data_IF_998493002520
#
_entry.id   IF_998493002520
#
_cell.length_a   1.000
_cell.length_b   1.000
_cell.length_c   1.000
_cell.angle_alpha   90.00
_cell.angle_beta   90.00
_cell.angle_gamma   90.00
#
_symmetry.space_group_name_H-M   'P 1'
#
loop_
_entity.id
_entity.type
_entity.pdbx_description
1 polymer ?
#
# COMPACT_ATOMS: atom_id res chain seq x y z
N UNK A 1 16.55 10.43 -11.11
CA UNK A 1 15.27 9.42 -9.93
C UNK A 1 16.08 7.95 -10.11
N UNK A 2 16.44 7.92 -8.69
CA UNK A 2 17.10 6.56 -8.82
C UNK A 2 16.16 5.97 -7.89
N UNK A 3 15.38 4.48 -8.08
CA UNK A 3 14.99 3.56 -7.07
C UNK A 3 15.97 2.94 -5.56
N UNK A 4 15.91 3.08 -4.38
CA UNK A 4 16.16 2.41 -3.62
C UNK A 4 14.94 1.16 -3.07
N UNK A 5 15.81 0.18 -3.94
CA UNK A 5 14.78 -0.78 -3.34
C UNK A 5 14.81 -1.52 -2.31
N UNK A 6 15.26 -0.65 -0.93
CA UNK A 6 15.60 -1.27 0.06
C UNK A 6 14.61 -0.39 0.71
N UNK A 7 14.29 0.83 0.81
CA UNK A 7 13.14 1.36 0.78
C UNK A 7 11.93 1.04 0.56
N UNK A 8 11.58 0.70 -0.41
CA UNK A 8 10.65 0.14 -1.43
C UNK A 8 10.01 -0.67 -0.47
N UNK A 9 11.29 -2.15 -0.34
CA UNK A 9 11.04 -3.22 0.40
C UNK A 9 10.62 -3.02 1.81
N UNK A 10 10.94 -2.43 2.48
CA UNK A 10 10.67 -2.15 4.14
C UNK A 10 9.55 -1.06 4.39
N UNK A 11 9.34 -0.26 3.20
CA UNK A 11 7.64 0.11 2.74
C UNK A 11 6.78 -1.07 2.87
N UNK A 12 6.89 -1.76 2.05
CA UNK A 12 5.77 -2.52 1.49
C UNK A 12 5.65 -3.30 2.72
N UNK A 13 6.76 -4.16 3.61
CA UNK A 13 6.28 -4.81 4.79
C UNK A 13 5.61 -4.10 6.00
N UNK A 14 6.23 -2.63 6.06
CA UNK A 14 5.34 -1.53 7.12
C UNK A 14 3.97 -1.35 6.28
N UNK A 15 3.76 -1.08 5.03
CA UNK A 15 2.42 -0.96 4.68
C UNK A 15 1.27 -2.19 4.54
N UNK A 16 1.96 -3.13 4.76
CA UNK A 16 1.12 -4.34 5.07
C UNK A 16 0.72 -4.44 6.40
N UNK A 17 1.76 -4.35 7.84
CA UNK A 17 1.54 -4.14 9.13
C UNK A 17 0.66 -3.25 9.65
N UNK A 18 0.96 -2.28 9.38
CA UNK A 18 -0.14 -1.04 9.50
C UNK A 18 -1.39 -1.28 9.17
N UNK A 19 -1.63 -1.46 7.53
CA UNK A 19 -2.88 -1.73 7.19
C UNK A 19 -3.82 -3.12 8.43
N UNK A 20 -3.16 -4.12 8.21
CA UNK A 20 -3.86 -4.98 9.09
C UNK A 20 -4.46 -4.68 10.23
N UNK A 21 -3.24 -3.84 11.13
CA UNK A 21 -3.44 -3.51 12.47
C UNK A 21 -4.62 -2.29 12.61
N UNK A 22 -4.24 -1.63 12.16
CA UNK A 22 -5.53 -0.19 11.56
C UNK A 22 -6.79 -0.59 11.09
N UNK A 23 -6.71 -1.40 10.14
CA UNK A 23 -8.05 -1.76 9.63
C UNK A 23 -8.89 -2.42 11.06
N UNK A 24 -8.49 -3.52 12.01
CA UNK A 24 -8.64 -4.27 13.04
C UNK A 24 -9.29 -3.10 13.97
N UNK A 25 -8.57 -1.56 14.02
CA UNK A 25 -9.08 -0.89 15.03
C UNK A 25 -10.10 0.44 14.21
N UNK A 26 -10.26 0.92 13.16
CA UNK A 26 -11.32 1.50 12.24
C UNK A 26 -11.46 1.11 10.94
N UNK A 27 -11.71 -0.27 10.69
CA UNK A 27 -11.71 -0.85 9.35
C UNK A 27 -11.47 -0.31 8.57
N UNK A 28 -11.66 -0.17 7.24
CA UNK A 28 -11.25 0.10 5.80
C UNK A 28 -10.87 1.15 5.88
N UNK A 29 -11.31 2.66 6.65
CA UNK A 29 -10.64 3.53 6.68
C UNK A 29 -9.27 3.76 7.52
N UNK A 30 -9.17 2.41 8.44
CA UNK A 30 -7.81 2.18 9.39
C UNK A 30 -7.05 1.88 8.25
N UNK A 31 -7.10 0.69 7.57
CA UNK A 31 -6.36 0.32 6.69
C UNK A 31 -5.89 1.07 5.74
N UNK A 32 -6.69 2.22 4.77
CA UNK A 32 -6.18 3.27 3.84
C UNK A 32 -5.28 3.99 5.20
N UNK A 33 -5.49 5.32 6.00
CA UNK A 33 -5.00 5.43 7.23
C UNK A 33 -3.15 5.20 7.39
N UNK A 34 -2.78 3.63 7.19
CA UNK A 34 -1.94 2.61 7.78
C UNK A 34 -1.30 2.90 6.69
N UNK A 35 -1.83 2.26 5.30
CA UNK A 35 -1.40 2.61 4.26
C UNK A 35 -0.95 3.31 4.17
N UNK A 36 -1.42 4.63 4.22
CA UNK A 36 -1.08 6.24 3.99
C UNK A 36 0.34 6.51 4.61
N UNK A 37 0.36 6.58 6.00
CA UNK A 37 1.16 6.67 6.92
C UNK A 37 2.49 6.01 6.37
N UNK A 38 2.64 4.50 5.54
CA UNK A 38 3.33 3.51 5.48
C UNK A 38 4.32 4.49 4.16
N UNK A 39 3.40 4.75 3.15
CA UNK A 39 4.10 5.68 1.82
C UNK A 39 4.30 7.09 2.45
N UNK A 40 4.16 7.73 3.43
CA UNK A 40 4.62 8.57 3.91
C UNK A 40 6.03 8.82 4.44
N UNK A 41 6.18 7.37 4.78
CA UNK A 41 7.47 7.03 5.88
C UNK A 41 8.55 6.47 4.61
N UNK A 42 7.88 5.95 3.80
CA UNK A 42 8.85 5.37 2.52
C UNK A 42 9.16 6.80 1.76
N UNK A 43 8.35 8.05 2.00
CA UNK A 43 8.86 9.17 1.02
C UNK A 43 10.18 9.80 1.98
N UNK A 44 9.38 10.13 2.97
CA UNK A 44 10.39 10.45 4.07
C UNK A 44 11.86 9.86 4.10
N UNK A 45 11.84 8.53 3.71
CA UNK A 45 13.08 7.61 3.75
C UNK A 45 13.82 7.36 2.01
N UNK A 46 13.00 7.82 1.49
CA UNK A 46 14.06 8.28 -0.07
C UNK A 46 14.78 9.32 -0.49
N UNK A 47 15.35 9.22 -1.23
CA UNK A 47 16.23 10.44 -1.28
C UNK A 47 15.52 11.67 -1.84
N UNK A 48 16.40 12.61 -1.53
CA UNK A 48 15.73 14.27 -2.13
C UNK A 48 15.25 14.27 -3.39
N UNK A 49 13.66 14.91 -2.90
CA UNK A 49 12.99 15.71 -3.93
C UNK A 49 11.40 14.87 -4.04
N UNK A 50 10.67 15.78 -4.31
CA UNK A 50 9.07 15.45 -4.50
C UNK A 50 8.40 14.21 -5.34
N UNK A 51 9.67 14.02 -6.62
CA UNK A 51 9.44 13.37 -7.53
C UNK A 51 9.74 11.60 -7.39
N UNK A 52 10.98 11.49 -6.31
CA UNK A 52 11.41 10.86 -5.76
C UNK A 52 10.42 10.07 -4.83
N UNK A 53 10.46 10.88 -4.07
CA UNK A 53 8.99 10.32 -2.80
C UNK A 53 7.74 10.03 -3.87
N UNK A 54 7.17 10.22 -4.60
CA UNK A 54 6.31 10.08 -5.56
C UNK A 54 5.98 8.22 -5.68
N UNK A 55 7.51 8.08 -6.37
CA UNK A 55 7.59 7.13 -7.49
C UNK A 55 7.88 6.05 -6.23
N UNK A 56 8.49 6.34 -5.19
CA UNK A 56 9.17 4.93 -4.38
C UNK A 56 7.19 4.95 -3.37
N UNK A 57 6.49 5.82 -3.03
CA UNK A 57 5.31 5.56 -2.67
C UNK A 57 4.19 4.72 -3.66
N UNK A 58 4.43 4.92 -4.95
CA UNK A 58 3.44 4.50 -5.92
C UNK A 58 4.20 3.09 -6.34
N UNK A 59 5.52 3.01 -6.03
CA UNK A 59 5.71 1.57 -5.98
C UNK A 59 5.31 0.79 -5.28
N UNK A 60 5.29 1.16 -3.88
CA UNK A 60 4.69 0.50 -2.83
C UNK A 60 3.58 0.03 -2.80
N UNK A 61 2.23 1.22 -3.28
CA UNK A 61 0.91 1.08 -3.46
C UNK A 61 1.01 0.04 -4.65
N UNK A 62 1.65 -0.46 -5.79
CA UNK A 62 1.25 -1.45 -7.01
C UNK A 62 1.65 -2.14 -6.07
N UNK A 63 2.90 -2.57 -6.01
CA UNK A 63 3.12 -3.99 -5.31
C UNK A 63 2.25 -4.35 -3.81
N UNK A 64 2.20 -3.47 -3.03
CA UNK A 64 0.82 -3.66 -2.12
C UNK A 64 -0.40 -4.18 -2.22
N UNK A 65 -0.75 -3.51 -3.49
CA UNK A 65 -1.88 -3.77 -4.01
C UNK A 65 -1.89 -5.08 -4.61
N UNK A 66 -0.94 -5.59 -5.58
CA UNK A 66 -1.02 -6.85 -6.02
C UNK A 66 -0.64 -8.29 -4.97
N UNK A 67 0.30 -8.05 -3.95
CA UNK A 67 0.71 -8.54 -2.82
C UNK A 67 -0.43 -8.93 -2.08
N UNK A 68 -1.79 -7.53 -2.01
CA UNK A 68 -2.91 -8.10 -0.67
C UNK A 68 -3.81 -8.80 -1.98
N UNK A 69 -3.64 -8.39 -3.09
CA UNK A 69 -4.83 -9.35 -4.01
C UNK A 69 -4.73 -10.81 -4.17
N UNK A 70 -3.18 -11.02 -4.23
CA UNK A 70 -2.66 -12.37 -4.01
C UNK A 70 -2.75 -12.88 -2.83
N UNK A 71 -2.90 -12.37 -1.83
CA UNK A 71 -3.51 -13.15 -0.17
C UNK A 71 -4.73 -13.39 -0.75
N UNK A 72 -5.90 -12.51 -0.97
CA UNK A 72 -6.94 -12.87 -0.90
C UNK A 72 -7.05 -13.72 -1.23
N UNK A 73 -6.64 -14.01 -3.00
CA UNK A 73 -7.18 -15.42 -4.17
C UNK A 73 -6.27 -16.67 -3.03
N UNK A 74 -5.32 -16.37 -2.52
CA UNK A 74 -4.97 -17.59 -1.56
C UNK A 74 -6.45 -17.71 -0.41
N UNK A 75 -6.53 -17.26 0.31
CA UNK A 75 -7.79 -17.49 0.84
C UNK A 75 -8.87 -17.82 0.26
N UNK A 76 -9.23 -17.46 -0.77
CA UNK A 76 -10.11 -17.97 -1.70
C UNK A 76 -9.60 -19.14 -1.81
N UNK A 77 -8.74 -20.01 -2.30
CA UNK A 77 -8.25 -21.45 -2.63
C UNK A 77 -8.26 -22.03 -1.78
N UNK A 78 -8.33 -21.79 -0.35
CA UNK A 78 -7.97 -22.23 0.46
C UNK A 78 -9.82 -22.83 1.54
N UNK A 79 -10.90 -21.98 0.70
CA UNK A 79 -11.63 -22.40 1.61
C UNK A 79 -12.35 -21.03 2.82
N UNK A 80 -11.46 -20.04 2.49
CA UNK A 80 -11.50 -19.02 3.86
C UNK A 80 -12.03 -17.72 2.82
N UNK A 81 -13.26 -18.61 1.95
CA UNK A 81 -13.36 -17.08 0.96
C UNK A 81 -14.54 -15.92 1.58
N UNK A 82 -15.07 -16.28 3.23
CA UNK A 82 -15.67 -15.33 4.00
C UNK A 82 -14.82 -14.04 4.36
N UNK A 83 -13.46 -14.76 4.88
CA UNK A 83 -12.68 -14.17 5.31
C UNK A 83 -12.13 -13.38 4.24
N UNK A 84 -12.15 -13.90 3.24
CA UNK A 84 -11.28 -12.91 1.89
C UNK A 84 -12.10 -11.89 1.66
N UNK A 85 -13.59 -11.56 1.51
CA UNK A 85 -14.47 -10.80 1.58
C UNK A 85 -14.20 -9.90 2.65
N UNK A 86 -14.16 -10.19 4.02
CA UNK A 86 -14.14 -9.77 4.90
C UNK A 86 -12.93 -8.22 4.91
N UNK A 87 -11.75 -9.20 4.64
CA UNK A 87 -10.28 -8.50 4.00
C UNK A 87 -10.36 -7.41 3.40
N UNK A 88 -10.80 -7.48 1.59
CA UNK A 88 -10.58 -7.48 0.59
C UNK A 88 -12.26 -7.61 -0.18
N UNK A 89 -13.07 -6.44 0.02
CA UNK A 89 -14.41 -6.90 -0.86
C UNK A 89 -14.02 -6.84 -2.24
N UNK A 90 -13.22 -7.33 -2.90
CA UNK A 90 -12.80 -7.48 -4.44
C UNK A 90 -13.29 -8.44 -4.92
N UNK A 91 -14.59 -8.89 -6.04
CA UNK A 91 -14.52 -10.40 -6.35
C UNK A 91 -14.46 -10.58 -7.88
N UNK A 92 -13.86 -9.14 -8.81
CA UNK A 92 -13.36 -9.13 -9.65
C UNK A 92 -12.32 -8.75 -10.59
N UNK A 93 -11.79 -9.39 -11.43
CA UNK A 93 -10.25 -8.62 -12.22
C UNK A 93 -10.41 -7.28 -12.47
N UNK A 94 -11.55 -6.52 -13.02
CA UNK A 94 -11.61 -5.41 -13.06
C UNK A 94 -11.31 -4.45 -11.40
N UNK A 95 -12.33 -4.63 -10.96
CA UNK A 95 -11.92 -4.22 -9.34
C UNK A 95 -11.11 -4.17 -9.06
N UNK A 96 -9.72 -5.53 -8.96
CA UNK A 96 -8.65 -5.48 -8.42
C UNK A 96 -7.48 -4.39 -8.98
N UNK A 97 -7.51 -4.50 -10.56
CA UNK A 97 -7.13 -4.07 -11.47
C UNK A 97 -7.47 -2.02 -10.98
N UNK A 98 -8.51 -1.52 -10.58
CA UNK A 98 -8.81 -0.35 -10.06
C UNK A 98 -8.42 0.15 -8.60
N UNK A 99 -8.44 -0.97 -8.11
CA UNK A 99 -7.74 -0.81 -6.84
C UNK A 99 -6.56 -0.51 -6.71
N UNK A 100 -5.81 -1.52 -7.23
CA UNK A 100 -4.13 -1.69 -7.73
C UNK A 100 -3.75 0.46 -7.74
N UNK A 101 -4.40 0.35 -8.63
CA UNK A 101 -4.25 2.16 -9.40
C UNK A 101 -5.16 3.05 -8.43
N UNK A 102 -5.99 2.80 -7.39
CA UNK A 102 -6.11 3.67 -6.48
C UNK A 102 -4.98 3.31 -5.14
N UNK A 103 -4.37 2.94 -4.59
CA UNK A 103 -3.20 2.59 -3.95
C UNK A 103 -1.85 2.99 -4.28
N UNK A 104 -1.82 2.89 -5.66
CA UNK A 104 -0.77 3.37 -6.80
C UNK A 104 -0.71 4.79 -6.48
N UNK A 105 -2.34 5.24 -6.23
CA UNK A 105 -1.95 6.95 -6.14
C UNK A 105 -2.09 7.46 -5.28
N UNK A 106 -3.15 6.75 -3.90
CA UNK A 106 -2.46 7.01 -2.17
C UNK A 106 -1.12 6.99 -2.03
N UNK A 107 -0.27 5.85 -2.56
CA UNK A 107 0.90 5.50 -2.15
C UNK A 107 2.06 6.96 -2.89
N UNK A 108 1.87 7.62 -3.91
CA UNK A 108 2.34 8.33 -4.72
C UNK A 108 1.94 9.42 -4.02
N UNK A 109 0.80 10.29 -3.04
CA UNK A 109 0.32 11.31 -2.32
C UNK A 109 1.31 10.88 -0.79
N UNK A 110 1.28 10.12 -0.04
CA UNK A 110 1.60 9.47 0.85
C UNK A 110 3.42 9.56 0.89
N UNK A 111 4.27 9.30 -0.24
CA UNK A 111 5.32 9.36 -0.94
C UNK A 111 5.80 10.81 -1.16
N UNK A 112 4.81 11.85 -1.62
CA UNK A 112 5.05 12.69 -1.90
C UNK A 112 5.34 14.05 -0.59
N UNK A 113 4.13 13.40 0.36
CA UNK A 113 3.64 14.38 1.56
C UNK A 113 4.98 13.44 2.45
N UNK A 114 5.69 12.85 2.74
CA UNK A 114 7.04 12.13 3.49
C UNK A 114 7.87 12.84 2.78
N UNK A 115 8.39 13.21 1.36
CA UNK A 115 9.69 13.56 0.82
C UNK A 115 9.39 15.28 1.28
N UNK A 116 7.90 15.89 1.17
CA UNK A 116 7.76 16.93 1.82
C UNK A 116 8.43 17.44 3.18
N UNK A 117 8.58 17.02 3.95
CA UNK A 117 8.32 16.47 5.70
C UNK A 117 10.50 16.66 5.61
N UNK A 118 10.81 15.87 5.00
CA UNK A 118 12.23 15.76 4.99
C UNK A 118 12.97 17.13 4.56
N UNK A 119 12.73 17.93 3.56
CA UNK A 119 12.82 19.08 3.04
C UNK A 119 13.12 19.90 4.48
#
# INVERSE_FOLDING_TARGET
MEINWVTVRKGLVISLILWIILREFAGDIGGIVGFLAATVYVGYKADEGYMNGAAHGALVGIVGGIVGGLIILILYLIGLGDTAKQLWPVTGIIEAVVVIVLYALVGGLGGTIGSAIKR
#
